data_IF_642049496308
#
_entry.id   IF_642049496308
#
_cell.length_a   1.000
_cell.length_b   1.000
_cell.length_c   1.000
_cell.angle_alpha   90.00
_cell.angle_beta   90.00
_cell.angle_gamma   90.00
#
_symmetry.space_group_name_H-M   'P 1'
#
loop_
_entity.id
_entity.type
_entity.pdbx_description
1 polymer ?
#
# COMPACT_ATOMS: atom_id res chain seq x y z
N UNK A 1 12.51 -22.71 38.00
CA UNK A 1 11.94 -23.32 37.51
C UNK A 1 11.47 -22.91 36.01
N UNK A 2 12.31 -23.29 34.91
CA UNK A 2 12.21 -23.24 33.61
C UNK A 2 10.37 -23.96 33.11
N UNK A 3 9.89 -22.31 32.69
CA UNK A 3 8.48 -22.70 32.29
C UNK A 3 8.48 -22.45 30.42
N UNK A 4 8.97 -23.64 30.14
CA UNK A 4 8.24 -23.78 29.08
C UNK A 4 8.83 -21.97 27.56
N UNK A 5 8.96 -22.92 26.81
CA UNK A 5 9.90 -21.96 25.56
C UNK A 5 8.44 -22.34 24.78
N UNK A 6 7.50 -21.71 25.07
CA UNK A 6 6.27 -21.48 23.92
C UNK A 6 7.08 -20.69 22.98
N UNK A 7 6.56 -21.00 21.53
CA UNK A 7 6.79 -20.14 20.75
C UNK A 7 5.56 -18.88 20.94
N UNK A 8 5.83 -17.89 21.39
CA UNK A 8 5.31 -16.60 22.03
C UNK A 8 5.36 -15.91 20.55
N UNK A 9 4.49 -15.85 20.26
CA UNK A 9 3.78 -14.69 19.06
C UNK A 9 4.00 -13.36 19.53
N UNK A 10 4.79 -12.64 19.31
CA UNK A 10 5.56 -11.21 19.60
C UNK A 10 4.31 -9.94 19.45
N UNK A 11 3.18 -10.42 20.16
CA UNK A 11 2.18 -9.41 20.32
C UNK A 11 2.00 -8.01 19.79
N UNK A 12 2.75 -7.59 20.64
CA UNK A 12 3.13 -5.93 20.61
C UNK A 12 3.77 -5.49 18.83
N UNK A 13 4.50 -6.11 18.22
CA UNK A 13 5.33 -5.98 16.30
C UNK A 13 3.46 -6.26 15.89
N UNK A 14 2.60 -7.26 16.31
CA UNK A 14 1.52 -7.05 15.97
C UNK A 14 0.65 -6.19 16.03
N UNK A 15 0.52 -5.51 17.52
CA UNK A 15 -0.27 -4.52 17.55
C UNK A 15 0.13 -3.28 16.87
N UNK A 16 2.12 -2.61 16.68
CA UNK A 16 2.62 -1.76 16.30
C UNK A 16 1.89 -2.00 14.71
N UNK A 17 1.75 -3.09 13.62
CA UNK A 17 1.69 -3.49 12.63
C UNK A 17 0.02 -3.14 12.35
N UNK A 18 -0.67 -3.17 13.11
CA UNK A 18 -2.22 -3.11 13.27
C UNK A 18 -2.34 -1.57 13.22
N UNK A 19 -1.74 -0.53 14.03
CA UNK A 19 -1.81 0.57 14.33
C UNK A 19 -1.38 1.26 13.10
N UNK A 20 -0.25 1.24 12.55
CA UNK A 20 0.62 1.33 11.64
C UNK A 20 -0.49 1.36 10.24
N UNK A 21 -1.22 0.12 9.97
CA UNK A 21 -2.45 0.11 9.11
C UNK A 21 -3.28 1.02 9.39
N UNK A 22 -4.14 1.21 10.72
CA UNK A 22 -4.73 1.93 10.36
C UNK A 22 -4.58 3.45 10.26
N UNK A 23 -3.18 4.09 10.59
CA UNK A 23 -2.61 4.99 10.08
C UNK A 23 -2.75 5.42 9.02
N UNK A 24 -2.26 4.14 8.03
CA UNK A 24 -2.20 4.50 6.64
C UNK A 24 -3.54 4.42 5.89
N UNK A 25 -4.21 4.40 6.24
CA UNK A 25 -6.28 4.05 5.99
C UNK A 25 -6.48 5.61 6.07
N UNK A 26 -5.98 6.24 7.20
CA UNK A 26 -6.52 7.62 7.86
C UNK A 26 -5.49 8.73 6.63
N UNK A 27 -4.33 7.97 6.51
CA UNK A 27 -3.47 8.78 5.36
C UNK A 27 -3.98 8.81 3.92
N UNK A 28 -4.77 7.75 3.56
CA UNK A 28 -5.16 7.78 2.36
C UNK A 28 -6.18 8.62 2.20
N UNK A 29 -7.37 8.34 2.70
CA UNK A 29 -8.57 9.23 3.00
C UNK A 29 -7.85 10.78 3.32
N UNK A 30 -6.77 11.10 4.05
CA UNK A 30 -6.63 12.56 3.74
C UNK A 30 -6.09 12.84 2.54
N UNK A 31 -5.54 12.09 1.61
CA UNK A 31 -5.34 12.46 0.37
C UNK A 31 -5.86 12.88 -0.55
N UNK A 32 -7.22 12.85 -0.58
CA UNK A 32 -8.46 13.51 -1.61
C UNK A 32 -8.50 14.96 -0.94
N UNK A 33 -8.02 15.30 -0.18
CA UNK A 33 -8.33 16.80 0.71
C UNK A 33 -6.80 17.51 1.26
N UNK A 34 -6.29 17.01 0.39
CA UNK A 34 -4.73 17.61 0.74
C UNK A 34 -3.99 18.08 -0.81
N UNK A 35 -3.23 19.33 -0.95
CA UNK A 35 -2.45 20.00 -1.90
C UNK A 35 -1.76 19.15 -2.72
N UNK A 36 -1.30 17.82 -2.78
CA UNK A 36 -0.31 16.76 -3.30
C UNK A 36 -0.48 16.28 -4.13
N UNK A 37 -0.12 16.28 -5.52
CA UNK A 37 -0.65 15.61 -6.84
C UNK A 37 -1.13 14.23 -6.51
N UNK A 38 -2.38 14.01 -7.43
CA UNK A 38 -3.32 13.08 -6.59
C UNK A 38 -4.60 12.74 -7.92
N UNK A 39 -5.01 12.05 -8.20
CA UNK A 39 -5.63 11.17 -9.45
C UNK A 39 -7.47 12.12 -9.13
N UNK A 40 -7.43 12.30 -8.27
CA UNK A 40 -9.16 12.48 -7.72
C UNK A 40 -9.04 14.06 -6.53
N UNK A 41 -9.38 14.77 -6.64
CA UNK A 41 -9.30 15.84 -5.87
C UNK A 41 -10.57 16.49 -5.47
N UNK A 42 -10.49 17.19 -4.31
CA UNK A 42 -11.98 17.92 -3.84
C UNK A 42 -11.53 19.26 -3.97
N UNK A 43 -12.93 20.34 -4.68
CA UNK A 43 -12.76 21.73 -4.91
C UNK A 43 -12.11 22.45 -3.76
N UNK A 44 -13.27 21.84 -2.58
CA UNK A 44 -12.29 22.75 -1.20
C UNK A 44 -11.11 21.70 -0.41
N UNK A 45 -10.16 22.54 -0.46
CA UNK A 45 -9.10 22.04 0.30
C UNK A 45 -8.28 22.76 1.35
N UNK A 46 -8.44 21.78 2.71
CA UNK A 46 -7.72 22.44 3.11
C UNK A 46 -6.14 22.04 3.35
N UNK A 47 -5.57 23.35 2.89
CA UNK A 47 -4.33 23.82 2.86
C UNK A 47 -3.01 23.47 4.25
N UNK A 48 -3.68 23.48 5.39
CA UNK A 48 -3.24 23.43 6.19
C UNK A 48 -2.63 21.91 7.17
N UNK A 49 -4.15 22.06 7.78
CA UNK A 49 -3.97 20.62 8.99
C UNK A 49 -4.27 19.74 8.36
N UNK A 50 -4.57 19.03 7.42
CA UNK A 50 -4.35 17.91 6.30
C UNK A 50 -3.17 17.90 5.62
N UNK A 51 -2.23 18.84 4.94
CA UNK A 51 -0.97 19.08 4.73
C UNK A 51 -0.01 18.15 5.65
N UNK A 52 -0.09 18.95 6.67
CA UNK A 52 0.78 18.88 7.70
C UNK A 52 0.57 17.71 8.58
N UNK A 53 -0.68 17.06 8.71
CA UNK A 53 -1.01 15.81 8.76
C UNK A 53 -0.61 14.40 7.86
N UNK A 54 -0.41 14.75 6.63
CA UNK A 54 -0.23 14.18 5.57
C UNK A 54 1.46 13.91 5.36
N UNK A 55 2.13 15.19 5.54
CA UNK A 55 3.54 15.12 5.43
C UNK A 55 3.97 14.53 6.84
N UNK A 56 3.36 14.66 7.98
CA UNK A 56 4.11 14.42 9.32
C UNK A 56 3.50 12.64 8.87
N UNK A 57 2.75 12.13 8.68
CA UNK A 57 2.41 10.36 8.84
C UNK A 57 3.58 9.67 7.13
N UNK A 58 3.22 10.58 6.50
CA UNK A 58 3.93 9.73 5.28
C UNK A 58 5.65 10.07 5.43
N UNK A 59 6.48 10.57 6.55
CA UNK A 59 7.74 10.36 6.87
C UNK A 59 8.55 9.84 7.53
N UNK A 60 6.81 9.04 8.36
CA UNK A 60 7.68 7.86 9.42
C UNK A 60 6.82 6.61 9.22
N UNK A 61 5.84 6.72 8.44
CA UNK A 61 5.00 4.87 8.52
C UNK A 61 5.93 3.83 7.64
N UNK A 62 6.38 4.23 6.41
CA UNK A 62 7.05 3.44 5.12
C UNK A 62 8.10 2.89 6.76
N UNK A 63 9.26 3.71 6.94
CA UNK A 63 10.36 3.31 7.85
C UNK A 63 9.93 2.29 9.06
N UNK A 64 9.03 2.94 9.53
CA UNK A 64 7.97 1.87 10.62
C UNK A 64 8.21 0.35 9.67
N UNK A 65 7.46 0.45 9.02
CA UNK A 65 7.14 -1.24 7.90
C UNK A 65 7.81 -1.89 8.10
N UNK A 66 9.21 -0.94 7.26
CA UNK A 66 10.55 -1.51 7.11
C UNK A 66 11.35 -2.75 7.98
N UNK A 67 11.27 -1.64 9.60
CA UNK A 67 11.95 -2.44 10.52
C UNK A 67 10.88 -3.83 10.64
N UNK A 68 9.58 -3.26 10.90
CA UNK A 68 8.81 -4.75 11.46
C UNK A 68 8.96 -5.66 10.66
N UNK A 69 9.28 -5.81 9.17
CA UNK A 69 9.38 -6.31 8.12
C UNK A 69 10.83 -6.89 8.37
N UNK A 70 11.89 -6.34 8.81
CA UNK A 70 13.46 -6.62 8.65
C UNK A 70 12.91 -7.47 9.93
N UNK A 71 12.69 -7.13 10.89
CA UNK A 71 12.58 -8.14 12.45
C UNK A 71 12.26 -9.62 12.34
N UNK A 72 10.71 -9.83 11.48
CA UNK A 72 9.85 -10.68 10.76
C UNK A 72 10.65 -11.73 9.98
N UNK A 73 11.60 -10.76 9.13
CA UNK A 73 12.32 -11.54 8.01
C UNK A 73 13.39 -12.25 8.90
N UNK A 74 14.08 -11.32 9.80
CA UNK A 74 15.20 -12.22 10.14
C UNK A 74 14.94 -13.45 11.24
N UNK A 75 13.77 -13.15 11.74
CA UNK A 75 13.56 -14.37 12.76
C UNK A 75 12.91 -15.96 11.94
N UNK A 76 12.18 -15.15 10.75
CA UNK A 76 11.56 -16.35 9.93
C UNK A 76 12.92 -17.35 9.20
N UNK A 77 13.72 -16.40 8.80
CA UNK A 77 15.41 -17.24 8.15
C UNK A 77 15.78 -18.09 9.10
N UNK A 78 16.22 -17.96 10.48
CA UNK A 78 16.54 -18.52 11.12
C UNK A 78 16.12 -19.61 11.44
N UNK A 79 14.64 -19.81 11.17
CA UNK A 79 13.50 -21.34 11.60
C UNK A 79 13.39 -22.30 10.09
N UNK A 80 13.71 -21.37 8.42
CA UNK A 80 13.53 -22.44 7.73
C UNK A 80 14.74 -21.79 6.18
N UNK A 81 14.61 -22.56 5.40
CA UNK A 81 15.55 -22.39 4.23
C UNK A 81 14.87 -21.27 3.35
N UNK A 82 15.89 -20.20 3.16
CA UNK A 82 15.97 -18.98 2.61
C UNK A 82 14.70 -19.19 1.19
N UNK A 83 15.30 -20.22 0.01
CA UNK A 83 14.51 -20.64 -0.99
C UNK A 83 12.86 -20.45 -0.54
N UNK A 84 13.05 -21.74 0.08
CA UNK A 84 11.55 -22.20 0.49
C UNK A 84 10.24 -20.85 0.91
N UNK A 85 10.97 -19.57 1.73
CA UNK A 85 10.59 -18.39 2.41
C UNK A 85 10.15 -17.72 1.04
N UNK A 86 11.17 -17.52 0.03
CA UNK A 86 11.12 -16.72 -0.67
C UNK A 86 9.84 -16.59 -1.87
N UNK A 87 9.55 -18.14 -1.85
CA UNK A 87 8.95 -18.68 -3.10
C UNK A 87 7.26 -18.62 -2.67
N UNK A 88 6.90 -18.27 -1.04
CA UNK A 88 6.04 -18.24 -0.36
C UNK A 88 5.66 -16.80 -0.08
N UNK A 89 6.37 -16.10 -0.05
CA UNK A 89 6.25 -14.62 0.00
C UNK A 89 5.42 -14.14 -2.15
N UNK A 90 6.90 -14.19 -3.03
CA UNK A 90 6.58 -14.01 -4.14
C UNK A 90 4.89 -14.92 -4.27
N UNK A 91 4.76 -15.86 -4.06
CA UNK A 91 3.28 -16.30 -4.25
C UNK A 91 1.78 -15.45 -3.95
N UNK A 92 2.17 -15.23 -2.33
CA UNK A 92 1.25 -14.06 -1.64
C UNK A 92 1.41 -12.97 -1.80
N UNK A 93 2.66 -12.34 -2.29
CA UNK A 93 2.73 -10.67 -2.79
C UNK A 93 2.67 -10.84 -4.11
N UNK A 94 3.38 -11.04 -5.33
CA UNK A 94 3.08 -11.50 -6.28
C UNK A 94 1.80 -11.52 -7.39
N UNK A 95 0.98 -12.37 -6.75
CA UNK A 95 -0.11 -12.68 -7.51
C UNK A 95 -1.25 -11.43 -6.87
N UNK A 96 -1.22 -11.37 -5.93
CA UNK A 96 -2.09 -10.21 -6.00
C UNK A 96 -1.58 -8.62 -6.44
N UNK A 97 -0.41 -8.51 -6.42
CA UNK A 97 -0.11 -7.62 -6.90
C UNK A 97 0.14 -7.52 -8.84
N UNK A 98 0.43 -8.36 -9.45
CA UNK A 98 -0.42 -8.45 -10.63
C UNK A 98 -1.93 -8.27 -10.78
N UNK A 99 -2.39 -9.06 -10.20
CA UNK A 99 -3.96 -8.99 -10.23
C UNK A 99 -4.33 -7.51 -10.07
N UNK A 100 -3.66 -6.72 -8.84
CA UNK A 100 -3.77 -5.02 -8.49
C UNK A 100 -3.72 -4.26 -9.63
N UNK A 101 -2.25 -5.19 -10.36
CA UNK A 101 -1.96 -3.97 -11.81
C UNK A 101 -2.72 -4.19 -12.81
N UNK A 102 -3.54 -4.99 -13.15
CA UNK A 102 -4.12 -5.51 -14.48
C UNK A 102 -6.04 -4.88 -14.37
N UNK A 103 -6.29 -5.05 -12.78
CA UNK A 103 -7.71 -5.18 -12.19
C UNK A 103 -8.05 -4.11 -11.56
N UNK A 104 -7.09 -2.92 -10.87
CA UNK A 104 -7.51 -1.90 -10.51
C UNK A 104 -6.57 -0.44 -11.05
N UNK A 105 -5.63 -0.75 -11.06
CA UNK A 105 -5.06 0.78 -11.89
C UNK A 105 -5.67 0.77 -13.35
N UNK A 106 -6.08 -0.11 -14.14
CA UNK A 106 -6.96 0.63 -15.57
C UNK A 106 -8.27 1.37 -15.27
N UNK A 107 -8.90 0.63 -14.39
CA UNK A 107 -9.99 1.42 -13.61
C UNK A 107 -10.00 3.05 -13.07
N UNK A 108 -8.29 3.59 -12.25
CA UNK A 108 -8.63 4.20 -11.70
C UNK A 108 -7.49 5.63 -12.57
N UNK A 109 -6.97 4.58 -13.54
CA UNK A 109 -6.67 6.33 -14.24
C UNK A 109 -7.41 5.98 -15.63
N UNK A 110 -8.61 5.59 -15.93
CA UNK A 110 -9.48 5.67 -16.46
C UNK A 110 -10.69 6.91 -16.04
N UNK A 111 -11.20 6.59 -14.77
CA UNK A 111 -11.51 7.83 -13.92
C UNK A 111 -11.05 9.05 -14.06
N UNK A 112 -9.96 8.70 -13.93
CA UNK A 112 -9.37 10.26 -14.17
C UNK A 112 -8.91 11.00 -15.44
N UNK A 113 -9.17 9.88 -16.30
CA UNK A 113 -8.74 10.40 -17.90
C UNK A 113 -10.10 11.13 -18.28
N UNK A 114 -11.54 10.31 -17.95
CA UNK A 114 -12.81 10.76 -18.07
C UNK A 114 -12.68 12.69 -16.95
N UNK A 115 -12.47 12.43 -15.75
CA UNK A 115 -12.68 13.79 -14.78
C UNK A 115 -11.91 14.56 -15.46
N UNK A 116 -10.84 14.54 -16.14
CA UNK A 116 -10.18 15.13 -17.02
C UNK A 116 -10.58 15.77 -18.42
N UNK A 117 -11.54 14.85 -18.67
CA UNK A 117 -12.08 15.43 -20.16
C UNK A 117 -11.09 14.76 -21.21
N UNK A 118 -10.58 13.77 -21.08
CA UNK A 118 -9.32 13.53 -21.82
C UNK A 118 -9.88 12.10 -22.68
N UNK A 119 -10.92 11.31 -22.15
CA UNK A 119 -11.35 10.57 -22.77
C UNK A 119 -13.14 10.30 -22.67
N UNK A 120 -13.69 9.38 -24.07
CA UNK A 120 -15.26 9.74 -24.04
C UNK A 120 -15.96 8.11 -24.23
N UNK A 121 -14.77 7.42 -24.10
CA UNK A 121 -15.09 6.21 -24.81
C UNK A 121 -15.27 4.94 -23.36
N UNK A 122 -15.48 3.77 -23.67
CA UNK A 122 -16.01 2.77 -22.63
C UNK A 122 -14.54 2.22 -22.40
N UNK A 123 -14.29 1.80 -20.73
CA UNK A 123 -13.07 1.12 -20.03
C UNK A 123 -13.06 -0.20 -20.70
N UNK A 124 -13.54 -1.07 -21.52
CA UNK A 124 -13.15 -1.92 -22.96
C UNK A 124 -12.47 -1.21 -23.11
N UNK A 125 -11.91 -0.44 -23.90
CA UNK A 125 -12.25 0.29 -25.37
C UNK A 125 -10.30 1.06 -25.23
N UNK A 126 -10.39 1.65 -23.73
CA UNK A 126 -9.23 2.24 -22.78
C UNK A 126 -7.98 1.20 -22.18
N UNK A 127 -8.64 0.09 -22.18
CA UNK A 127 -7.76 -1.06 -21.65
C UNK A 127 -6.91 -1.38 -23.07
N UNK A 128 -6.70 -1.40 -24.07
CA UNK A 128 -5.83 -2.39 -25.07
C UNK A 128 -5.15 -0.27 -25.29
N UNK A 129 -5.48 0.77 -24.95
CA UNK A 129 -4.60 2.06 -24.88
C UNK A 129 -3.59 2.07 -23.64
N UNK A 130 -4.55 2.09 -22.19
CA UNK A 130 -3.37 1.77 -21.37
C UNK A 130 -2.32 1.07 -21.23
N UNK A 131 -2.59 -0.34 -21.89
CA UNK A 131 -1.31 -1.44 -21.90
C UNK A 131 -0.14 -0.69 -23.09
N UNK A 132 -0.48 -0.06 -23.69
CA UNK A 132 0.41 0.53 -24.92
C UNK A 132 1.61 1.46 -24.95
N UNK A 133 0.63 1.97 -23.50
CA UNK A 133 1.27 3.97 -23.26
C UNK A 133 2.20 3.61 -22.42
N UNK A 134 1.83 2.66 -21.53
CA UNK A 134 2.59 2.12 -19.60
C UNK A 134 3.49 0.89 -19.69
N UNK A 135 3.65 0.23 -20.63
CA UNK A 135 4.32 -1.57 -20.98
C UNK A 135 5.47 -0.82 -22.00
#
# INVERSE_FOLDING_TARGET
MENGNQFARHYDLDWIKVLATFMVFLYHCSMFFNSFDGHIKNDIINKTYIEIFSLSVGNWIMPIFFVISGIATFHALKKRKAQSFMKERLLRLGLPLLLGIFLLSPPQVYIERITNNQFECSLLQFFPHYLMDYI
#
